data_IF_152348975404
#
_entry.id   IF_152348975404
#
_cell.length_a   1.000
_cell.length_b   1.000
_cell.length_c   1.000
_cell.angle_alpha   90.00
_cell.angle_beta   90.00
_cell.angle_gamma   90.00
#
_symmetry.space_group_name_H-M   'P 1'
#
loop_
_entity.id
_entity.type
_entity.pdbx_description
1 polymer ?
#
# COMPACT_ATOMS: atom_id res chain seq x y z
N UNK A 1 5.20 -31.36 -43.76
CA UNK A 1 5.44 -30.33 -42.34
C UNK A 1 4.45 -31.20 -41.53
N UNK A 2 4.69 -31.24 -40.39
CA UNK A 2 4.16 -31.73 -39.76
C UNK A 2 3.59 -30.59 -38.23
N UNK A 3 1.95 -30.67 -38.84
CA UNK A 3 1.41 -29.20 -37.47
C UNK A 3 1.48 -29.68 -36.49
N UNK A 4 2.84 -29.13 -35.55
CA UNK A 4 2.49 -29.52 -34.27
C UNK A 4 1.17 -29.07 -33.41
N UNK A 5 0.35 -30.36 -33.04
CA UNK A 5 -0.74 -29.57 -31.81
C UNK A 5 -0.68 -28.91 -30.99
N UNK A 6 -1.34 -27.92 -30.83
CA UNK A 6 -1.10 -27.05 -29.95
C UNK A 6 -1.95 -27.58 -28.27
N UNK A 7 -1.16 -28.07 -27.37
CA UNK A 7 -2.16 -28.62 -26.50
C UNK A 7 -2.60 -27.79 -25.76
N UNK A 8 -3.88 -27.83 -25.88
CA UNK A 8 -4.99 -27.06 -25.43
C UNK A 8 -4.98 -27.35 -23.52
N UNK A 9 -4.22 -26.44 -22.82
CA UNK A 9 -4.22 -26.37 -21.93
C UNK A 9 -5.48 -26.51 -20.68
N UNK A 10 -5.56 -27.25 -20.25
CA UNK A 10 -7.16 -27.36 -18.89
C UNK A 10 -7.02 -25.97 -18.82
N UNK A 11 -8.42 -25.63 -18.98
CA UNK A 11 -8.92 -23.66 -18.50
C UNK A 11 -8.83 -23.89 -17.22
N UNK A 12 -8.19 -23.55 -15.85
CA UNK A 12 -8.87 -23.61 -14.64
C UNK A 12 -10.07 -22.46 -14.34
N UNK A 13 -10.79 -23.10 -14.17
CA UNK A 13 -12.05 -22.68 -13.21
C UNK A 13 -11.94 -21.85 -11.95
N UNK A 14 -12.50 -20.70 -12.34
CA UNK A 14 -11.80 -19.90 -10.76
C UNK A 14 -10.70 -19.10 -10.84
N UNK A 15 -9.88 -18.80 -11.65
CA UNK A 15 -8.95 -18.18 -11.88
C UNK A 15 -7.39 -18.53 -10.48
N UNK A 16 -6.42 -18.14 -11.23
CA UNK A 16 -5.34 -18.82 -10.04
C UNK A 16 -4.65 -17.10 -9.77
N UNK A 17 -3.40 -17.51 -8.44
CA UNK A 17 -2.14 -16.75 -8.35
C UNK A 17 -0.95 -16.76 -9.23
N UNK A 18 -0.61 -16.23 -9.98
CA UNK A 18 0.72 -16.71 -10.58
C UNK A 18 2.09 -16.39 -9.43
N UNK A 19 2.44 -17.50 -9.14
CA UNK A 19 3.79 -17.45 -8.43
C UNK A 19 4.83 -18.17 -9.07
N UNK A 20 5.83 -17.56 -9.81
CA UNK A 20 6.94 -17.62 -10.50
C UNK A 20 8.12 -18.49 -9.49
N UNK A 21 8.49 -19.65 -10.39
CA UNK A 21 9.37 -20.48 -9.48
C UNK A 21 11.02 -19.90 -9.02
N UNK A 22 11.33 -18.79 -9.90
CA UNK A 22 12.21 -18.23 -9.71
C UNK A 22 11.71 -17.44 -8.44
N UNK A 23 11.15 -16.88 -8.06
CA UNK A 23 10.52 -16.25 -7.23
C UNK A 23 10.42 -16.86 -5.59
N UNK A 24 10.12 -18.22 -6.30
CA UNK A 24 9.80 -18.57 -4.97
C UNK A 24 11.30 -19.44 -4.20
N UNK A 25 12.11 -19.65 -5.20
CA UNK A 25 13.29 -20.06 -4.89
C UNK A 25 14.07 -19.02 -4.71
N UNK A 26 13.79 -17.85 -4.70
CA UNK A 26 14.73 -16.78 -4.33
C UNK A 26 14.92 -16.64 -2.78
N UNK A 27 16.06 -15.58 -2.76
CA UNK A 27 16.65 -15.71 -0.82
C UNK A 27 15.74 -14.35 -0.54
N UNK A 28 15.25 -13.80 -1.45
CA UNK A 28 14.29 -13.09 -0.53
C UNK A 28 12.61 -13.44 -0.22
N UNK A 29 12.25 -14.09 -0.92
CA UNK A 29 11.06 -14.79 -0.57
C UNK A 29 11.26 -16.20 0.47
N UNK A 30 12.75 -16.50 0.52
CA UNK A 30 12.83 -17.93 1.26
C UNK A 30 13.07 -17.38 3.05
N UNK A 31 13.89 -16.11 3.17
CA UNK A 31 14.06 -15.35 4.06
C UNK A 31 12.78 -14.73 4.80
N UNK A 32 11.44 -14.71 4.41
CA UNK A 32 9.95 -14.71 4.93
C UNK A 32 9.78 -15.04 5.60
N UNK A 33 9.28 -14.40 7.13
CA UNK A 33 8.55 -14.71 8.02
C UNK A 33 7.01 -15.48 7.37
N UNK A 34 6.32 -16.97 8.01
CA UNK A 34 5.20 -17.82 7.48
C UNK A 34 4.32 -16.50 7.11
N UNK A 35 3.59 -15.74 7.66
CA UNK A 35 2.87 -14.45 7.72
C UNK A 35 3.05 -13.91 6.42
N UNK A 36 4.57 -12.83 6.87
CA UNK A 36 4.50 -12.61 5.16
C UNK A 36 4.26 -13.13 4.50
N UNK A 37 4.66 -14.17 3.98
CA UNK A 37 4.64 -15.40 2.61
C UNK A 37 2.79 -15.08 2.24
N UNK A 38 2.43 -15.99 3.14
CA UNK A 38 1.08 -15.57 3.16
C UNK A 38 -0.12 -14.25 2.85
N UNK A 39 0.56 -12.95 3.61
CA UNK A 39 -0.29 -12.24 3.57
C UNK A 39 0.63 -11.61 1.79
N UNK A 40 1.38 -11.86 1.06
CA UNK A 40 2.02 -11.89 -0.06
C UNK A 40 1.02 -12.15 -1.14
N UNK A 41 0.68 -13.73 -0.96
CA UNK A 41 -0.46 -14.42 -1.86
C UNK A 41 -1.65 -13.65 -1.72
N UNK A 42 -2.25 -13.27 -0.61
CA UNK A 42 -3.80 -12.30 -0.60
C UNK A 42 -3.43 -11.00 -1.27
N UNK A 43 -1.92 -10.26 -1.53
CA UNK A 43 -1.67 -8.94 -2.26
C UNK A 43 -2.15 -9.43 -3.69
N UNK A 44 -1.48 -10.35 -4.12
CA UNK A 44 -1.47 -10.79 -5.20
C UNK A 44 -3.17 -11.44 -5.71
N UNK A 45 -3.75 -11.92 -4.90
CA UNK A 45 -5.11 -12.33 -4.98
C UNK A 45 -6.14 -11.00 -5.65
N UNK A 46 -5.65 -10.04 -4.71
CA UNK A 46 -6.32 -8.85 -4.70
C UNK A 46 -6.00 -8.12 -7.14
N UNK A 47 -4.73 -8.47 -7.08
CA UNK A 47 -4.85 -8.12 -8.85
C UNK A 47 -5.96 -8.91 -9.41
N UNK A 48 -6.77 -8.33 -10.14
CA UNK A 48 -8.03 -8.60 -10.84
C UNK A 48 -7.68 -8.50 -12.46
N UNK A 49 -6.91 -7.46 -12.75
CA UNK A 49 -6.67 -7.80 -14.11
C UNK A 49 -5.01 -6.96 -14.65
N UNK A 50 -4.46 -7.47 -15.70
CA UNK A 50 -2.86 -7.57 -16.13
C UNK A 50 -2.30 -6.09 -15.79
N UNK A 51 -3.58 -4.83 -15.63
CA UNK A 51 -3.40 -3.33 -15.48
C UNK A 51 -3.40 -3.45 -14.20
N UNK A 52 -3.17 -3.57 -13.77
CA UNK A 52 -3.63 -3.51 -11.95
C UNK A 52 -1.98 -3.29 -11.45
N UNK A 53 -2.10 -1.70 -11.52
CA UNK A 53 -0.80 -1.11 -10.56
C UNK A 53 -0.48 -0.82 -9.20
N UNK A 54 -1.85 -0.88 -8.65
CA UNK A 54 -1.77 -0.56 -7.59
C UNK A 54 -3.27 -1.61 -6.95
N UNK A 55 -2.10 -1.88 -5.66
CA UNK A 55 -2.95 -3.38 -4.93
C UNK A 55 -3.29 -2.75 -3.45
N UNK A 56 -4.05 -3.57 -2.80
CA UNK A 56 -4.38 -3.31 -1.54
C UNK A 56 -4.93 -4.38 -0.58
N UNK A 57 -4.48 -4.53 0.91
CA UNK A 57 -5.34 -5.75 1.91
C UNK A 57 -5.10 -5.11 2.80
N UNK A 58 -6.41 -5.03 3.54
CA UNK A 58 -6.69 -4.71 4.47
C UNK A 58 -7.04 -5.35 5.65
N UNK A 59 -6.64 -4.94 7.06
CA UNK A 59 -6.78 -5.78 7.90
C UNK A 59 -8.15 -6.99 8.43
N UNK A 60 -9.01 -6.12 8.37
CA UNK A 60 -10.39 -7.12 8.05
C UNK A 60 -10.62 -7.92 7.23
N UNK A 61 -9.72 -7.90 5.69
CA UNK A 61 -9.48 -8.66 4.91
C UNK A 61 -8.56 -10.45 5.47
N UNK A 62 -7.73 -9.57 5.97
CA UNK A 62 -6.67 -10.57 6.35
C UNK A 62 -7.05 -11.53 7.34
N UNK A 63 -8.05 -10.61 8.26
CA UNK A 63 -8.61 -11.83 9.56
C UNK A 63 -9.50 -12.26 8.62
N UNK A 64 -10.65 -12.09 7.79
CA UNK A 64 -11.67 -12.97 7.20
C UNK A 64 -10.82 -14.28 6.54
N UNK A 65 -9.75 -13.77 6.09
CA UNK A 65 -9.23 -14.76 4.80
C UNK A 65 -7.90 -15.98 6.64
N UNK A 66 -8.12 -15.39 7.45
CA UNK A 66 -7.30 -16.00 8.24
C UNK A 66 -5.71 -15.41 8.20
N UNK A 67 -4.92 -14.78 7.61
CA UNK A 67 -4.25 -14.76 7.34
C UNK A 67 -3.31 -14.37 8.69
N UNK A 68 -3.74 -13.64 9.52
CA UNK A 68 -3.22 -13.19 10.89
C UNK A 68 -4.31 -12.26 11.59
N UNK A 69 -4.28 -12.04 12.42
CA UNK A 69 -5.23 -11.41 13.63
C UNK A 69 -4.82 -10.23 14.07
N UNK A 70 -4.01 -10.02 14.50
CA UNK A 70 -3.04 -9.38 15.33
C UNK A 70 -2.64 -7.72 13.87
N UNK A 71 -3.04 -7.07 14.91
CA UNK A 71 -2.79 -5.76 13.71
C UNK A 71 -0.98 -5.02 13.28
N UNK A 72 -0.74 -5.80 14.47
CA UNK A 72 1.11 -5.59 14.57
C UNK A 72 1.86 -6.50 14.08
N UNK A 73 0.99 -7.85 13.79
CA UNK A 73 1.22 -8.90 13.02
C UNK A 73 1.36 -8.52 11.35
N UNK A 74 0.56 -7.86 10.76
CA UNK A 74 0.11 -7.56 10.00
C UNK A 74 0.68 -6.67 9.65
N UNK A 75 1.40 -5.40 10.49
CA UNK A 75 2.08 -4.36 9.59
C UNK A 75 3.40 -4.97 9.58
N UNK A 76 3.99 -5.49 10.70
CA UNK A 76 4.93 -6.32 10.47
C UNK A 76 5.32 -7.20 8.91
N UNK A 77 4.32 -8.32 8.74
CA UNK A 77 4.58 -8.41 7.63
C UNK A 77 4.12 -7.40 6.57
N UNK A 78 3.53 -6.48 6.33
CA UNK A 78 4.01 -6.01 5.28
C UNK A 78 5.46 -4.84 5.42
N UNK A 79 5.92 -4.43 6.22
CA UNK A 79 7.45 -3.86 6.23
C UNK A 79 8.46 -5.22 6.31
N UNK A 80 8.33 -6.61 6.14
CA UNK A 80 9.09 -7.46 5.78
C UNK A 80 8.91 -7.56 4.54
N UNK A 81 8.11 -7.47 3.77
CA UNK A 81 7.79 -7.94 2.00
C UNK A 81 8.18 -6.05 1.19
N UNK A 82 8.17 -5.34 1.76
CA UNK A 82 8.91 -4.42 1.62
C UNK A 82 9.91 -3.86 1.70
N UNK A 83 10.59 -4.35 2.70
CA UNK A 83 11.87 -4.88 3.48
C UNK A 83 12.84 -6.13 1.86
N UNK A 84 12.38 -7.20 2.00
CA UNK A 84 12.90 -7.65 0.77
C UNK A 84 12.35 -7.58 -0.49
N UNK A 85 11.91 -6.28 -1.00
CA UNK A 85 11.27 -5.81 -2.06
C UNK A 85 10.49 -6.25 -3.02
N UNK A 86 9.66 -7.50 -2.29
CA UNK A 86 8.53 -7.86 -3.41
C UNK A 86 7.08 -7.01 -3.17
N UNK A 87 7.17 -5.85 -2.45
CA UNK A 87 6.19 -4.98 -2.76
C UNK A 87 6.91 -2.92 -2.44
N UNK A 88 6.56 -2.14 -3.07
CA UNK A 88 6.92 -0.91 -3.10
C UNK A 88 5.54 -0.04 -2.51
N UNK A 89 5.75 0.66 -1.33
CA UNK A 89 4.76 1.28 -0.81
C UNK A 89 4.59 2.76 -1.82
N UNK A 90 3.45 3.12 -2.10
CA UNK A 90 2.73 4.03 -3.15
C UNK A 90 1.88 4.89 -1.74
N UNK A 91 1.16 4.44 -0.80
CA UNK A 91 1.19 5.15 0.41
C UNK A 91 1.02 4.42 1.50
N UNK A 92 1.51 4.57 2.30
CA UNK A 92 1.33 4.45 3.81
C UNK A 92 0.13 4.07 4.26
N UNK A 93 -1.00 4.93 4.21
CA UNK A 93 -2.40 4.75 5.02
C UNK A 93 -2.45 5.93 5.86
N UNK A 94 -3.77 6.21 6.36
CA UNK A 94 -3.85 7.35 7.16
C UNK A 94 -5.24 6.73 7.87
N UNK A 95 -5.76 7.50 8.95
CA UNK A 95 -6.84 7.56 9.45
C UNK A 95 -7.65 6.76 8.78
N UNK A 96 -8.10 7.24 7.28
CA UNK A 96 -9.26 6.68 6.81
C UNK A 96 -8.97 6.13 5.29
N UNK A 97 -7.55 6.11 5.39
CA UNK A 97 -7.31 5.17 4.32
C UNK A 97 -6.31 3.88 4.44
N UNK A 98 -6.41 3.04 2.95
CA UNK A 98 -5.60 1.94 3.08
C UNK A 98 -4.18 1.97 2.76
N UNK A 99 -3.59 1.18 3.23
CA UNK A 99 -1.86 1.67 2.28
C UNK A 99 -2.25 1.08 1.55
N UNK A 100 -1.43 1.60 0.20
CA UNK A 100 -1.45 1.21 -0.84
C UNK A 100 0.19 0.63 -1.79
N UNK A 101 0.11 -0.38 -1.65
CA UNK A 101 1.19 -0.73 -2.80
C UNK A 101 1.61 -1.22 -4.38
N UNK A 102 2.57 -1.24 -4.80
CA UNK A 102 2.79 -1.99 -6.39
C UNK A 102 3.71 -3.59 -6.03
N UNK A 103 3.54 -3.99 -6.79
CA UNK A 103 4.07 -5.40 -6.97
C UNK A 103 5.67 -4.82 -7.47
N UNK A 104 6.79 -5.06 -6.75
CA UNK A 104 8.17 -4.84 -7.27
C UNK A 104 9.12 -6.11 -7.50
N UNK A 105 9.90 -6.21 -8.11
CA UNK A 105 10.67 -6.80 -8.85
C UNK A 105 12.70 -6.73 -8.19
N UNK A 106 11.96 -5.48 -7.06
CA UNK A 106 13.95 -5.73 -6.41
C UNK A 106 14.46 -6.68 -5.91
N UNK A 107 12.72 -7.73 -5.46
CA UNK A 107 13.69 -9.15 -4.67
C UNK A 107 14.33 -9.99 -6.01
N UNK A 108 14.72 -9.33 -6.60
CA UNK A 108 15.77 -10.06 -7.66
C UNK A 108 17.31 -9.58 -7.44
N UNK A 109 17.14 -8.77 -6.59
CA UNK A 109 18.82 -8.01 -6.33
C UNK A 109 18.96 -8.13 -4.73
N UNK A 110 17.90 -9.01 -4.36
CA UNK A 110 18.46 -9.24 -2.53
C UNK A 110 19.57 -9.77 -2.43
N UNK A 111 20.30 -9.08 -1.49
CA UNK A 111 21.60 -10.01 -0.67
C UNK A 111 22.49 -9.22 -1.93
N UNK A 112 22.30 -8.25 -2.60
CA UNK A 112 23.60 -7.82 -3.80
C UNK A 112 23.79 -6.58 -3.11
N UNK A 113 24.90 -5.97 -3.85
CA UNK A 113 24.86 -4.07 -3.59
C UNK A 113 24.63 -3.48 -4.26
N UNK A 114 23.31 -3.96 -5.36
CA UNK A 114 22.74 -3.40 -6.10
C UNK A 114 21.18 -3.16 -5.46
N UNK A 115 21.39 -3.81 -4.59
CA UNK A 115 19.83 -3.88 -3.41
C UNK A 115 19.82 -2.25 -2.97
N UNK A 116 17.99 -1.59 -3.67
CA UNK A 116 18.04 -0.42 -2.75
C UNK A 116 17.07 -0.82 -1.41
N UNK A 117 17.53 -0.71 -0.22
CA UNK A 117 16.31 -0.96 0.67
C UNK A 117 15.43 0.01 1.04
N UNK A 118 14.31 -0.05 0.81
CA UNK A 118 12.77 0.99 0.89
C UNK A 118 12.28 0.64 2.62
N UNK A 119 11.71 1.52 3.05
CA UNK A 119 10.54 1.57 4.50
C UNK A 119 9.83 1.89 4.69
N UNK A 120 8.90 1.00 4.57
CA UNK A 120 7.38 1.32 5.37
C UNK A 120 7.14 1.80 6.00
N UNK A 121 6.32 3.10 6.22
CA UNK A 121 6.16 3.83 7.11
C UNK A 121 4.42 4.04 7.80
N UNK A 122 3.69 2.96 7.97
CA UNK A 122 2.55 2.63 7.83
C UNK A 122 1.88 4.47 8.77
N UNK A 123 0.86 4.71 8.88
CA UNK A 123 0.49 5.76 9.12
C UNK A 123 0.68 7.60 8.71
N UNK A 124 2.17 7.10 8.04
CA UNK A 124 2.71 8.95 7.86
C UNK A 124 1.95 8.82 5.98
N UNK A 125 0.72 9.41 6.72
CA UNK A 125 0.13 10.76 5.48
C UNK A 125 -0.32 10.26 4.08
N UNK A 126 -1.31 9.45 4.27
CA UNK A 126 -1.69 9.62 2.25
C UNK A 126 -1.74 11.13 2.05
N UNK A 127 -1.36 11.01 0.85
CA UNK A 127 -0.93 12.26 0.02
C UNK A 127 -2.84 12.86 0.36
N UNK A 128 -3.24 12.32 0.22
CA UNK A 128 -4.85 12.79 0.63
C UNK A 128 -5.59 13.64 2.03
N UNK A 129 -5.01 12.88 2.71
CA UNK A 129 -4.93 13.17 4.06
C UNK A 129 -4.03 14.60 4.56
N UNK A 130 -2.64 14.56 4.03
CA UNK A 130 -1.87 15.78 3.43
C UNK A 130 -2.46 16.64 3.35
N UNK A 131 -3.16 16.65 2.16
CA UNK A 131 -4.11 17.23 1.39
C UNK A 131 -4.91 18.01 2.30
N UNK A 132 -5.55 17.31 2.37
CA UNK A 132 -6.92 17.75 3.67
C UNK A 132 -6.45 18.58 4.70
N UNK A 133 -5.22 17.90 5.93
CA UNK A 133 -4.99 18.88 6.62
C UNK A 133 -4.69 20.13 6.22
N UNK A 134 -4.14 20.25 5.19
CA UNK A 134 -3.31 21.68 4.59
C UNK A 134 -4.89 22.47 4.49
N UNK A 135 -5.71 21.83 3.66
CA UNK A 135 -6.80 22.59 3.42
C UNK A 135 -7.65 23.16 4.52
N UNK A 136 -8.25 22.38 5.47
CA UNK A 136 -8.34 22.71 6.77
C UNK A 136 -7.62 23.47 7.63
N UNK A 137 -6.11 23.54 7.87
CA UNK A 137 -5.48 24.38 8.44
C UNK A 137 -5.21 25.87 7.87
N UNK A 138 -5.21 25.82 6.29
CA UNK A 138 -5.75 27.20 5.69
C UNK A 138 -7.16 27.49 5.65
N UNK A 139 -8.32 27.01 6.03
CA UNK A 139 -9.30 27.10 5.88
C UNK A 139 -9.63 27.65 7.49
N UNK A 140 -9.30 27.09 8.38
CA UNK A 140 -9.14 27.91 10.13
C UNK A 140 -8.13 29.41 9.74
N UNK A 141 -7.12 29.57 8.89
CA UNK A 141 -6.46 30.99 8.87
C UNK A 141 -7.45 31.60 8.07
N UNK A 142 -8.06 31.25 7.37
CA UNK A 142 -8.92 32.69 6.79
C UNK A 142 -10.19 32.52 7.26
N UNK A 143 -10.75 31.43 8.20
CA UNK A 143 -11.95 32.42 8.96
C UNK A 143 -11.42 33.36 10.52
N UNK A 144 -10.33 33.17 11.05
CA UNK A 144 -9.68 33.93 11.84
C UNK A 144 -8.93 35.50 11.48
N UNK A 145 -8.73 35.15 10.32
CA UNK A 145 -8.51 36.63 9.65
C UNK A 145 -9.69 36.71 9.63
N UNK A 146 -11.22 36.26 8.78
CA UNK A 146 -12.30 37.40 9.22
C UNK A 146 -12.81 37.83 9.82
N UNK A 147 -12.74 37.23 11.64
CA UNK A 147 -13.12 37.02 12.34
C UNK A 147 -12.33 38.55 13.39
N UNK A 148 -11.20 38.51 12.67
CA UNK A 148 -10.18 39.50 12.90
C UNK A 148 -10.72 40.93 12.51
N UNK A 149 -11.17 41.02 11.37
CA UNK A 149 -11.45 42.04 10.57
C UNK A 149 -13.15 42.67 11.11
N UNK A 150 -14.17 42.03 11.96
CA UNK A 150 -14.85 42.65 12.30
C UNK A 150 -14.58 42.98 13.57
N UNK A 151 -14.03 42.91 14.19
CA UNK A 151 -13.49 43.85 15.51
C UNK A 151 -13.00 44.58 15.27
N UNK A 152 -12.42 45.04 14.42
CA UNK A 152 -11.46 46.56 14.46
C UNK A 152 -12.75 47.23 13.21
N UNK A 153 -13.93 46.82 12.84
CA UNK A 153 -14.84 47.91 12.28
C UNK A 153 -15.54 48.10 13.34
N UNK A 154 -15.69 47.60 14.31
CA UNK A 154 -16.83 48.08 14.87
C UNK A 154 -16.04 48.86 16.59
N UNK A 155 -15.02 49.22 16.68
CA UNK A 155 -14.68 50.49 16.98
C UNK A 155 -14.19 51.94 16.74
N UNK A 156 -14.53 51.99 15.24
CA UNK A 156 -14.30 53.28 14.72
C UNK A 156 -15.93 54.18 14.47
N UNK A 157 -16.96 53.59 15.36
CA UNK A 157 -18.07 53.99 15.39
C UNK A 157 -18.26 54.88 16.69
N UNK A 158 -17.57 54.97 17.29
CA UNK A 158 -17.67 55.52 19.05
C UNK A 158 -16.99 56.69 19.48
N UNK A 159 -16.79 57.85 18.58
CA UNK A 159 -16.24 58.91 18.76
C UNK A 159 -17.47 60.22 18.73
N UNK A 160 -18.18 60.82 19.60
CA UNK A 160 -18.91 61.92 19.97
C UNK A 160 -18.55 63.17 18.86
#
# INVERSE_FOLDING_TARGET
MSRRKRFKGNKIIGGFIPLPHNLIESQAFRSLGKTAKNVYVYFLWDIKSGHQVEITLTLKQAQKFGVCQSPTTFVEAKRDLVKHGLLDPVDGGGLNAHAVFKKSERWRLFGTDQFKEVEYKPGVGSKYFMTAMKNEKKKCEILAARHGRKQVSHQDERIP
#
